data_IF_033968875096
#
_entry.id   IF_033968875096
#
_cell.length_a   1.000
_cell.length_b   1.000
_cell.length_c   1.000
_cell.angle_alpha   90.00
_cell.angle_beta   90.00
_cell.angle_gamma   90.00
#
_symmetry.space_group_name_H-M   'P 1'
#
loop_
_entity.id
_entity.type
_entity.pdbx_description
1 polymer ?
#
# COMPACT_ATOMS: atom_id res chain seq x y z
N UNK A 1 -24.28 -3.44 3.02
CA UNK A 1 -22.99 -2.99 2.87
C UNK A 1 -23.07 -1.97 4.09
N UNK A 2 -22.21 -2.26 5.05
CA UNK A 2 -21.84 -1.17 6.02
C UNK A 2 -20.54 -0.68 5.78
N UNK A 3 -21.10 0.71 6.65
CA UNK A 3 -19.64 1.71 6.22
C UNK A 3 -19.34 1.91 7.62
N UNK A 4 -17.60 1.57 6.97
CA UNK A 4 -16.77 1.28 8.37
C UNK A 4 -15.26 2.16 7.58
N UNK A 5 -14.50 2.63 8.87
CA UNK A 5 -13.55 2.96 8.69
C UNK A 5 -12.61 2.47 8.11
N UNK A 6 -11.55 2.64 7.55
CA UNK A 6 -9.99 2.21 7.22
C UNK A 6 -9.72 1.04 7.67
N UNK A 7 -9.21 1.94 9.20
CA UNK A 7 -9.04 0.74 10.09
C UNK A 7 -9.96 -0.44 10.52
N UNK A 8 -10.73 -0.34 11.06
CA UNK A 8 -11.97 -1.64 11.01
C UNK A 8 -12.32 -2.18 9.68
N UNK A 9 -12.03 -2.30 8.48
CA UNK A 9 -11.98 -2.83 7.34
C UNK A 9 -10.70 -3.67 7.54
N UNK A 10 -9.51 -3.39 8.11
CA UNK A 10 -8.24 -4.24 8.30
C UNK A 10 -8.54 -5.69 9.47
N UNK A 11 -8.80 -4.71 10.62
CA UNK A 11 -9.16 -5.29 11.41
C UNK A 11 -10.07 -6.70 11.53
N UNK A 12 -11.55 -6.33 10.73
CA UNK A 12 -12.29 -7.43 10.05
C UNK A 12 -11.75 -8.25 9.43
N UNK A 13 -10.75 -7.86 8.04
CA UNK A 13 -10.15 -9.15 7.88
C UNK A 13 -9.71 -9.67 8.17
N UNK A 14 -8.37 -9.67 9.12
CA UNK A 14 -7.23 -10.48 10.29
C UNK A 14 -8.61 -11.34 11.21
N UNK A 15 -9.47 -11.04 11.43
CA UNK A 15 -10.61 -11.77 12.45
C UNK A 15 -11.51 -12.71 11.46
N UNK A 16 -12.09 -12.17 10.39
CA UNK A 16 -12.65 -13.58 9.36
C UNK A 16 -11.82 -14.23 8.77
N UNK A 17 -10.88 -13.97 8.87
CA UNK A 17 -9.27 -14.91 8.26
C UNK A 17 -8.93 -16.27 9.36
N UNK A 18 -9.02 -15.33 10.80
CA UNK A 18 -8.87 -16.07 11.52
C UNK A 18 -9.55 -17.43 12.42
N UNK A 19 -10.94 -16.84 11.78
CA UNK A 19 -12.04 -17.22 12.54
C UNK A 19 -12.06 -18.55 11.19
N UNK A 20 -11.81 -18.37 10.06
CA UNK A 20 -11.91 -18.62 9.13
C UNK A 20 -10.78 -20.37 8.59
N UNK A 21 -9.61 -20.09 9.61
CA UNK A 21 -8.70 -20.88 9.37
C UNK A 21 -7.36 -20.97 10.65
N UNK A 22 -7.71 -21.74 11.26
CA UNK A 22 -6.92 -21.96 12.36
C UNK A 22 -5.25 -21.87 12.57
N UNK A 23 -4.69 -21.99 10.98
CA UNK A 23 -2.78 -21.52 10.89
C UNK A 23 -2.86 -19.87 10.77
N UNK A 24 -4.02 -19.31 10.48
CA UNK A 24 -3.63 -17.66 10.49
C UNK A 24 -3.28 -17.19 12.07
N UNK A 25 -2.35 -16.81 12.25
CA UNK A 25 -1.98 -15.82 13.12
C UNK A 25 -1.18 -14.30 13.20
N UNK A 26 -1.78 -13.53 13.94
CA UNK A 26 -0.65 -12.20 13.87
C UNK A 26 0.20 -11.96 15.34
N UNK A 27 1.76 -11.57 14.38
CA UNK A 27 2.44 -11.41 15.55
C UNK A 27 3.10 -10.38 15.37
N UNK A 28 3.99 -9.66 16.33
CA UNK A 28 4.39 -8.30 16.30
C UNK A 28 4.71 -7.61 17.47
N UNK A 29 5.10 -6.09 17.65
CA UNK A 29 5.25 -5.10 18.81
C UNK A 29 3.64 -4.44 19.32
N UNK A 30 3.37 -5.19 20.43
CA UNK A 30 2.29 -4.55 21.07
C UNK A 30 0.69 -5.14 20.48
N UNK A 31 1.09 -6.43 19.35
CA UNK A 31 -0.24 -6.81 18.12
C UNK A 31 -1.39 -7.61 19.38
N UNK A 32 -0.69 -7.75 20.59
CA UNK A 32 -1.76 -9.00 21.75
C UNK A 32 -2.53 -8.19 22.54
N UNK A 33 -1.87 -7.80 23.82
CA UNK A 33 -3.22 -7.51 25.18
C UNK A 33 -3.21 -5.73 24.56
N UNK A 34 -2.49 -5.21 23.84
CA UNK A 34 -2.94 -4.13 23.76
C UNK A 34 -4.07 -3.62 22.40
N UNK A 35 -3.85 -4.35 21.65
CA UNK A 35 -4.41 -4.65 19.72
C UNK A 35 -4.00 -3.83 18.58
N UNK A 36 -2.38 -3.19 19.15
CA UNK A 36 -1.86 -2.54 18.04
C UNK A 36 -1.80 -1.17 18.66
N UNK A 37 -0.48 -0.46 18.17
CA UNK A 37 -0.27 1.19 18.44
C UNK A 37 -1.36 2.11 17.48
N UNK A 38 -1.97 1.60 16.52
CA UNK A 38 -2.96 1.96 15.80
C UNK A 38 -4.33 1.28 16.13
N UNK A 39 -4.44 0.13 16.90
CA UNK A 39 -5.50 -0.50 17.12
C UNK A 39 -5.81 -1.21 15.76
N UNK A 40 -5.34 -1.64 15.22
CA UNK A 40 -5.16 -2.49 14.06
C UNK A 40 -5.81 -3.89 14.27
N UNK A 41 -5.32 -4.34 15.49
CA UNK A 41 -5.11 -6.30 15.79
C UNK A 41 -6.33 -6.08 17.10
N UNK A 42 -6.84 -4.85 17.50
CA UNK A 42 -7.97 -4.64 18.59
C UNK A 42 -8.78 -5.86 18.75
N UNK A 43 -8.60 -6.70 19.76
CA UNK A 43 -9.98 -7.75 20.07
C UNK A 43 -9.92 -9.05 19.65
N UNK A 44 -8.65 -8.92 19.05
CA UNK A 44 -7.64 -10.52 18.76
C UNK A 44 -7.19 -11.12 19.52
N UNK A 45 -6.50 -10.20 20.49
CA UNK A 45 -5.96 -11.49 21.43
C UNK A 45 -7.07 -11.79 22.48
N UNK A 46 -8.16 -10.66 23.00
CA UNK A 46 -9.54 -11.28 23.50
C UNK A 46 -10.22 -12.55 23.07
N UNK A 47 -10.43 -12.57 21.81
CA UNK A 47 -10.93 -13.73 21.29
C UNK A 47 -10.35 -15.22 20.63
N UNK A 48 -8.56 -14.86 20.40
CA UNK A 48 -8.30 -16.21 19.62
C UNK A 48 -7.04 -16.01 21.06
N UNK A 49 -6.51 -15.42 21.49
CA UNK A 49 -6.00 -15.97 22.61
C UNK A 49 -4.27 -15.59 22.32
N UNK A 50 -3.25 -15.69 23.36
CA UNK A 50 -1.78 -15.81 23.15
C UNK A 50 -1.15 -16.05 22.17
N UNK A 51 -1.66 -17.94 22.07
CA UNK A 51 -1.34 -18.28 20.82
C UNK A 51 -1.79 -18.27 19.33
N UNK A 52 -2.38 -17.58 19.17
CA UNK A 52 -2.92 -16.50 17.95
C UNK A 52 -2.49 -14.87 17.49
N UNK A 53 -2.82 -14.33 18.96
CA UNK A 53 -2.09 -13.03 19.03
C UNK A 53 -1.10 -12.28 19.28
N UNK A 54 0.06 -12.71 19.25
CA UNK A 54 1.68 -12.69 19.73
C UNK A 54 2.42 -11.62 19.97
N UNK A 55 2.48 -10.80 21.10
CA UNK A 55 2.89 -9.89 21.36
C UNK A 55 4.82 -10.67 21.10
N UNK A 56 5.29 -9.53 20.40
CA UNK A 56 7.17 -9.92 20.12
C UNK A 56 8.19 -9.17 20.91
N UNK A 57 9.31 -9.59 21.21
CA UNK A 57 9.95 -8.27 21.41
C UNK A 57 10.49 -7.24 20.08
N UNK A 58 11.20 -6.23 20.56
CA UNK A 58 10.98 -5.08 19.91
C UNK A 58 12.28 -5.50 18.64
N UNK A 59 12.05 -6.29 17.51
CA UNK A 59 13.54 -6.85 17.06
C UNK A 59 12.69 -7.17 15.44
N UNK A 60 12.67 -6.53 14.66
CA UNK A 60 12.10 -6.69 13.06
C UNK A 60 12.67 -7.68 12.39
N UNK A 61 13.52 -7.74 12.70
CA UNK A 61 14.46 -8.99 11.90
C UNK A 61 14.14 -10.50 13.02
N UNK A 62 14.05 -10.32 13.72
CA UNK A 62 12.99 -11.84 14.24
C UNK A 62 11.39 -11.79 14.37
N UNK A 63 11.05 -10.77 13.99
CA UNK A 63 9.79 -10.56 13.59
C UNK A 63 9.59 -11.46 12.39
N UNK A 64 10.14 -10.82 11.42
CA UNK A 64 10.51 -11.54 9.77
C UNK A 64 10.79 -13.00 9.71
N UNK A 65 12.27 -13.54 10.80
CA UNK A 65 12.65 -14.46 10.72
C UNK A 65 11.20 -15.50 11.42
N UNK A 66 11.22 -15.59 12.19
CA UNK A 66 9.72 -16.54 12.68
C UNK A 66 8.79 -16.59 12.14
N UNK A 67 8.32 -15.56 11.44
CA UNK A 67 7.15 -16.04 10.03
C UNK A 67 7.06 -16.39 9.31
N UNK A 68 8.73 -16.18 8.65
CA UNK A 68 9.15 -17.08 7.55
C UNK A 68 9.25 -18.32 7.93
N UNK A 69 9.86 -19.09 9.01
CA UNK A 69 9.79 -20.27 8.95
C UNK A 69 8.57 -20.73 10.41
N UNK A 70 7.34 -19.73 10.58
CA UNK A 70 6.40 -20.69 11.18
C UNK A 70 5.28 -20.70 9.49
N UNK A 71 5.81 -20.38 8.36
CA UNK A 71 5.18 -19.92 6.62
C UNK A 71 5.55 -21.24 6.01
N UNK A 72 6.63 -21.82 5.89
CA UNK A 72 7.70 -22.96 5.77
C UNK A 72 6.80 -24.06 6.67
N UNK A 73 6.09 -24.12 7.60
CA UNK A 73 5.53 -25.37 8.38
C UNK A 73 4.50 -25.17 8.01
N UNK A 74 3.61 -24.49 7.77
CA UNK A 74 2.37 -24.74 7.00
C UNK A 74 1.16 -24.22 8.02
N UNK A 75 2.13 -23.02 8.97
CA UNK A 75 1.45 -21.58 9.17
C UNK A 75 1.51 -20.71 7.99
N UNK A 76 0.35 -19.13 8.74
CA UNK A 76 0.28 -18.50 7.49
C UNK A 76 0.10 -16.93 8.77
N UNK A 77 1.24 -16.39 8.96
CA UNK A 77 1.74 -15.55 10.11
C UNK A 77 1.51 -14.24 9.05
N UNK A 78 0.70 -13.18 9.83
CA UNK A 78 0.75 -12.32 9.52
C UNK A 78 1.52 -10.68 10.46
N UNK A 79 3.00 -11.07 9.88
CA UNK A 79 3.65 -10.27 10.77
C UNK A 79 3.02 -8.75 10.72
N UNK A 80 3.08 -7.93 11.81
CA UNK A 80 2.95 -6.21 12.04
C UNK A 80 4.64 -5.93 12.13
N UNK A 81 4.81 -5.17 11.28
CA UNK A 81 6.17 -3.98 11.79
C UNK A 81 5.28 -2.89 12.07
N UNK A 82 5.24 -2.13 12.95
CA UNK A 82 5.04 -1.17 14.17
C UNK A 82 5.20 -0.28 13.19
N UNK A 83 6.05 0.53 12.40
CA UNK A 83 5.94 1.44 11.34
C UNK A 83 6.97 0.76 10.42
N UNK A 84 6.75 1.36 9.02
CA UNK A 84 7.43 0.69 7.59
C UNK A 84 9.15 1.29 7.90
N UNK A 85 9.29 2.16 8.72
CA UNK A 85 10.65 2.67 8.81
C UNK A 85 11.04 1.46 9.25
N UNK A 86 10.80 0.64 10.13
CA UNK A 86 11.15 -0.38 11.01
C UNK A 86 11.45 -1.62 10.43
N UNK A 87 10.98 -2.05 9.23
CA UNK A 87 11.07 -2.72 8.01
C UNK A 87 12.93 -3.15 7.51
N UNK A 88 13.51 -1.84 8.23
CA UNK A 88 14.86 -2.13 7.18
C UNK A 88 15.77 -2.99 7.67
N UNK A 89 15.73 -3.53 9.60
CA UNK A 89 16.43 -4.46 10.29
C UNK A 89 16.13 -5.98 9.16
N UNK A 90 14.84 -6.32 9.09
CA UNK A 90 13.87 -7.21 8.46
C UNK A 90 14.70 -7.36 6.75
N UNK A 91 14.87 -6.46 5.74
CA UNK A 91 15.30 -6.57 4.36
C UNK A 91 15.47 -7.94 4.09
N UNK A 92 16.69 -8.24 4.94
CA UNK A 92 17.45 -9.59 4.33
C UNK A 92 16.33 -10.51 4.36
N UNK A 93 15.59 -10.44 5.45
CA UNK A 93 14.58 -11.90 5.46
C UNK A 93 14.05 -11.59 4.33
N UNK A 94 12.94 -10.64 4.43
CA UNK A 94 12.41 -10.35 2.98
C UNK A 94 12.68 -10.71 1.96
N UNK A 95 14.03 -10.08 1.63
CA UNK A 95 14.20 -9.80 0.24
C UNK A 95 14.92 -11.25 0.01
N UNK A 96 15.76 -11.65 0.34
CA UNK A 96 16.84 -12.75 0.12
C UNK A 96 16.45 -14.19 1.18
N UNK A 97 15.46 -14.43 1.56
CA UNK A 97 14.77 -15.66 2.29
C UNK A 97 13.30 -15.74 1.96
N UNK A 98 12.08 -14.86 2.48
CA UNK A 98 11.03 -15.02 2.18
C UNK A 98 10.62 -15.09 0.73
N UNK A 99 10.91 -13.97 -0.02
CA UNK A 99 10.85 -13.92 -1.62
C UNK A 99 11.21 -15.18 -2.77
N UNK A 100 12.33 -15.97 -2.06
CA UNK A 100 13.41 -16.74 -2.85
C UNK A 100 12.49 -18.69 -2.44
N UNK A 101 11.95 -18.52 -1.01
CA UNK A 101 11.76 -20.01 -0.53
C UNK A 101 10.92 -20.57 -1.69
N UNK A 102 9.93 -20.01 -2.79
CA UNK A 102 9.41 -21.24 -3.80
C UNK A 102 10.00 -21.39 -4.89
N UNK A 103 10.95 -20.07 -5.25
CA UNK A 103 12.13 -20.93 -6.23
C UNK A 103 13.34 -21.80 -5.86
N UNK A 104 13.68 -21.41 -4.93
CA UNK A 104 15.40 -21.91 -4.12
C UNK A 104 14.79 -23.25 -3.74
N UNK A 105 13.48 -23.67 -3.54
CA UNK A 105 13.02 -25.15 -3.11
C UNK A 105 13.07 -25.67 -4.41
N UNK A 106 12.55 -25.13 -5.36
CA UNK A 106 12.04 -26.04 -7.37
C UNK A 106 10.57 -26.35 -6.93
N UNK A 107 9.83 -25.34 -5.79
CA UNK A 107 8.25 -25.59 -5.33
C UNK A 107 8.23 -26.68 -4.40
N UNK A 108 9.25 -27.11 -3.69
CA UNK A 108 8.96 -28.02 -2.75
C UNK A 108 8.31 -27.14 -1.37
N UNK A 109 8.79 -25.99 -1.32
CA UNK A 109 8.39 -25.11 -0.21
C UNK A 109 7.66 -23.69 -0.68
N UNK A 110 6.48 -23.27 0.19
CA UNK A 110 5.82 -21.97 -0.44
C UNK A 110 6.10 -21.23 0.66
N UNK A 111 5.86 -20.14 0.80
CA UNK A 111 6.27 -18.75 2.59
C UNK A 111 4.60 -18.05 2.33
N UNK A 112 3.78 -18.63 2.66
CA UNK A 112 2.38 -18.19 2.71
C UNK A 112 2.37 -16.70 4.05
N UNK A 113 2.90 -15.89 3.59
CA UNK A 113 3.20 -14.70 4.57
C UNK A 113 2.53 -12.78 4.31
N UNK A 114 2.45 -12.53 5.52
CA UNK A 114 1.42 -10.95 5.38
C UNK A 114 2.74 -10.69 6.40
N UNK A 115 3.25 -9.35 5.62
CA UNK A 115 3.88 -8.48 6.45
C UNK A 115 3.20 -7.20 5.94
N UNK A 116 2.70 -6.94 7.23
CA UNK A 116 1.62 -5.30 7.12
C UNK A 116 2.71 -4.33 7.78
N UNK A 117 2.72 -3.33 7.48
CA UNK A 117 3.43 -1.72 7.77
C UNK A 117 2.25 -0.44 7.51
N UNK A 118 2.60 0.14 8.71
CA UNK A 118 1.71 1.19 7.82
C UNK A 118 3.07 2.65 7.62
N UNK A 119 2.79 2.91 6.21
CA UNK A 119 3.10 4.00 5.50
C UNK A 119 2.69 5.43 6.05
N UNK A 120 3.61 6.89 5.21
CA UNK A 120 3.18 7.99 5.26
C UNK A 120 3.14 8.66 6.28
N UNK A 121 3.90 10.07 5.87
CA UNK A 121 3.36 10.86 7.19
C UNK A 121 2.36 11.62 7.64
N UNK A 122 2.16 12.79 8.12
CA UNK A 122 1.05 13.89 8.33
C UNK A 122 0.22 13.55 9.63
N UNK A 123 0.90 12.87 10.61
CA UNK A 123 0.70 12.55 11.77
C UNK A 123 1.29 12.80 13.18
N UNK A 124 2.24 13.40 12.74
CA UNK A 124 3.29 14.03 13.58
C UNK A 124 4.37 13.37 14.00
N UNK A 125 4.55 12.36 13.03
CA UNK A 125 5.52 10.77 13.34
C UNK A 125 7.06 11.18 13.60
N UNK A 126 6.96 12.50 12.88
CA UNK A 126 9.07 12.97 12.96
C UNK A 126 9.66 12.14 11.69
N UNK A 127 10.82 11.72 11.96
CA UNK A 127 11.84 11.08 10.95
C UNK A 127 11.87 9.63 10.97
N UNK A 128 11.89 8.81 11.69
CA UNK A 128 11.86 7.21 11.98
C UNK A 128 9.95 6.71 11.80
N UNK A 129 9.30 7.41 11.21
CA UNK A 129 7.91 6.53 11.54
C UNK A 129 7.10 7.49 10.28
N UNK A 130 7.53 8.28 9.24
CA UNK A 130 6.98 8.72 8.01
C UNK A 130 7.15 8.32 7.00
N UNK A 131 8.06 7.32 6.54
CA UNK A 131 8.73 6.95 5.53
C UNK A 131 7.71 6.41 4.50
N UNK A 132 7.65 6.29 3.28
CA UNK A 132 7.32 5.09 2.28
C UNK A 132 8.38 4.41 1.59
N UNK A 133 8.92 3.11 2.09
CA UNK A 133 10.07 2.51 2.10
C UNK A 133 9.51 1.40 0.50
N UNK A 134 8.28 1.40 0.10
CA UNK A 134 7.64 0.25 -0.68
C UNK A 134 8.95 0.11 -2.14
N UNK A 135 9.66 1.53 -2.25
CA UNK A 135 10.85 1.26 -3.17
C UNK A 135 12.38 0.43 -3.28
N UNK A 136 12.50 0.21 -1.71
CA UNK A 136 13.50 -0.57 -1.11
C UNK A 136 13.07 -2.05 -1.56
N UNK A 137 11.65 -2.95 -1.59
CA UNK A 137 11.04 -3.49 -1.78
C UNK A 137 10.76 -4.35 -3.18
N UNK A 138 10.37 -2.97 -4.03
CA UNK A 138 9.87 -3.07 -5.53
C UNK A 138 11.17 -3.47 -6.19
N UNK A 139 10.64 -4.21 -7.46
CA UNK A 139 11.73 -5.25 -8.03
C UNK A 139 11.96 -6.16 -7.78
N UNK A 140 12.13 -7.16 -6.19
CA UNK A 140 12.06 -7.87 -5.60
C UNK A 140 11.15 -9.03 -6.42
N UNK A 141 11.91 -10.51 -7.35
CA UNK A 141 10.80 -11.16 -8.03
C UNK A 141 10.61 -12.05 -6.32
N UNK A 142 9.24 -12.84 -6.38
CA UNK A 142 8.70 -13.66 -5.16
C UNK A 142 8.11 -12.72 -4.80
N UNK A 143 8.23 -11.44 -4.21
CA UNK A 143 7.44 -10.55 -3.23
C UNK A 143 6.40 -10.18 -3.97
N UNK A 144 4.95 -10.05 -3.23
CA UNK A 144 4.07 -9.10 -3.72
C UNK A 144 4.01 -8.06 -2.99
N UNK A 145 3.38 -7.06 -3.22
CA UNK A 145 3.44 -5.17 -2.53
C UNK A 145 1.73 -4.61 -3.35
N UNK A 146 1.01 -4.64 -1.85
CA UNK A 146 -0.08 -3.69 -2.10
C UNK A 146 -0.52 -2.52 -1.16
N UNK A 147 -1.09 -1.91 -1.58
CA UNK A 147 -1.19 -0.49 -0.82
C UNK A 147 -2.65 0.52 -1.03
N UNK A 148 -3.71 -0.57 -0.49
CA UNK A 148 -5.04 -0.22 -0.45
C UNK A 148 -5.07 1.37 -0.33
N UNK A 149 -6.48 2.19 -0.61
CA UNK A 149 -6.73 3.22 -0.78
C UNK A 149 -7.66 3.50 -0.10
N UNK A 150 -8.87 2.51 -0.18
CA UNK A 150 -10.08 2.35 0.42
C UNK A 150 -10.64 1.46 1.67
N UNK A 151 -11.25 1.66 2.30
CA UNK A 151 -12.09 0.30 3.15
C UNK A 151 -12.53 -0.85 2.86
N UNK A 152 -12.96 -0.74 0.90
CA UNK A 152 -13.26 -1.93 0.65
C UNK A 152 -12.10 -2.31 0.24
N UNK A 153 -10.79 -1.97 -0.41
CA UNK A 153 -9.67 -2.92 -1.26
C UNK A 153 -8.55 -3.17 0.28
N UNK A 154 -8.96 -1.96 1.50
CA UNK A 154 -8.03 -2.76 2.27
C UNK A 154 -8.46 -3.81 2.83
N UNK A 155 -9.64 -4.28 3.24
CA UNK A 155 -10.51 -5.60 3.70
C UNK A 155 -9.69 -6.73 2.15
N UNK A 156 -10.34 -6.18 1.56
CA UNK A 156 -10.15 -7.35 0.32
C UNK A 156 -8.73 -8.15 -0.20
N UNK A 157 -7.69 -6.41 -0.07
CA UNK A 157 -6.59 -7.23 -0.71
C UNK A 157 -5.45 -8.02 1.00
N UNK A 158 -6.23 -7.28 1.81
CA UNK A 158 -5.30 -8.59 2.99
C UNK A 158 -6.18 -9.34 3.00
N UNK A 159 -7.56 -9.84 2.70
CA UNK A 159 -8.21 -11.23 2.61
C UNK A 159 -7.33 -11.81 1.51
N UNK A 160 -7.25 -11.58 0.32
CA UNK A 160 -6.05 -11.90 -0.94
C UNK A 160 -4.70 -11.88 -0.37
N UNK A 161 -4.38 -11.78 0.53
CA UNK A 161 -2.69 -11.41 0.60
C UNK A 161 -2.65 -12.44 1.71
N UNK A 162 -3.47 -12.69 2.70
CA UNK A 162 -3.14 -14.00 3.68
C UNK A 162 -3.63 -15.01 3.16
N UNK A 163 -4.49 -15.70 1.97
CA UNK A 163 -4.81 -16.47 1.31
C UNK A 163 -3.75 -16.79 0.05
N UNK A 164 -3.04 -15.98 0.04
CA UNK A 164 -2.17 -16.22 -1.12
C UNK A 164 -0.86 -16.91 -0.34
N UNK A 165 -0.22 -17.92 -1.25
CA UNK A 165 0.45 -19.15 -1.11
C UNK A 165 2.03 -18.50 -0.97
N UNK A 166 2.51 -17.48 -1.20
CA UNK A 166 3.61 -16.22 -1.62
C UNK A 166 3.57 -15.23 -0.38
N UNK A 167 4.76 -14.87 -0.27
CA UNK A 167 5.20 -13.31 0.23
C UNK A 167 4.29 -12.21 0.11
N UNK A 168 3.81 -11.74 0.70
CA UNK A 168 2.92 -10.40 0.50
C UNK A 168 3.40 -9.11 1.60
N UNK A 169 3.86 -8.17 0.94
CA UNK A 169 4.06 -6.77 1.48
C UNK A 169 2.54 -6.03 1.63
N UNK A 170 2.18 -5.58 2.70
CA UNK A 170 0.92 -4.99 2.74
C UNK A 170 0.80 -3.51 3.32
N UNK A 171 0.80 -2.90 2.81
CA UNK A 171 1.41 -0.81 3.10
C UNK A 171 0.15 -0.36 3.21
N UNK A 172 -0.12 -0.40 4.56
CA UNK A 172 -1.42 0.74 5.01
C UNK A 172 -1.07 2.11 5.80
N UNK A 173 -1.96 2.73 4.88
CA UNK A 173 -1.31 4.50 5.50
C UNK A 173 -2.08 4.94 6.62
N UNK A 174 -1.15 5.43 7.72
CA UNK A 174 -1.52 6.14 8.66
C UNK A 174 -2.95 7.03 8.71
N UNK A 175 -2.52 8.05 7.83
CA UNK A 175 -4.05 9.21 7.69
C UNK A 175 -4.97 8.16 7.54
N UNK A 176 -5.42 7.11 6.50
CA UNK A 176 -6.26 6.56 6.05
C UNK A 176 -7.27 5.67 7.49
N UNK A 177 -6.04 5.68 8.85
CA UNK A 177 -6.81 3.98 9.21
C UNK A 177 -8.37 5.34 9.88
N UNK A 178 -8.39 6.31 10.50
CA UNK A 178 -9.76 7.04 10.85
C UNK A 178 -9.99 8.28 9.75
N UNK A 179 -9.63 8.70 8.83
CA UNK A 179 -10.01 10.05 7.85
C UNK A 179 -10.98 9.38 6.98
N UNK A 180 -10.43 8.15 6.48
CA UNK A 180 -11.24 7.61 5.24
C UNK A 180 -12.20 5.91 6.08
N UNK A 181 -12.89 6.37 5.50
CA UNK A 181 -14.67 5.52 5.60
C UNK A 181 -15.73 5.52 4.20
N UNK A 182 -15.50 3.65 3.98
CA UNK A 182 -16.47 3.82 3.15
C UNK A 182 -17.21 2.52 3.22
N UNK A 183 -17.93 1.86 2.11
CA UNK A 183 -19.21 0.54 1.93
C UNK A 183 -17.70 -0.32 1.65
N UNK A 184 -18.42 -0.93 2.61
CA UNK A 184 -17.94 -2.93 2.91
C UNK A 184 -18.77 -3.68 2.38
N UNK A 185 -18.61 -4.48 2.03
CA UNK A 185 -19.71 -5.98 1.75
C UNK A 185 -19.83 -6.84 2.76
N UNK A 186 -20.61 -7.13 3.38
CA UNK A 186 -20.79 -8.50 4.37
C UNK A 186 -19.94 -9.54 3.34
N UNK A 187 -19.89 -10.38 4.58
CA UNK A 187 -19.29 -12.03 3.86
C UNK A 187 -17.83 -11.80 2.64
N UNK A 188 -17.93 -13.20 2.47
CA UNK A 188 -16.48 -13.30 1.92
C UNK A 188 -16.42 -12.92 0.50
N UNK A 189 -15.29 -12.03 0.20
CA UNK A 189 -14.70 -11.37 -0.98
C UNK A 189 -13.01 -11.03 -0.71
N UNK A 190 -12.62 -10.98 -2.15
CA UNK A 190 -11.19 -10.79 -2.42
C UNK A 190 -11.04 -9.63 -3.26
N UNK A 191 -10.22 -8.88 -3.02
CA UNK A 191 -10.24 -7.69 -4.71
C UNK A 191 -8.25 -9.02 -4.84
N UNK A 192 -8.52 -8.88 -6.18
CA UNK A 192 -6.98 -9.53 -6.64
C UNK A 192 -5.85 -8.68 -6.75
N UNK A 193 -5.00 -8.93 -6.28
CA UNK A 193 -3.20 -9.05 -6.34
C UNK A 193 -3.16 -8.79 -7.89
N UNK A 194 -2.71 -7.53 -8.30
CA UNK A 194 -2.30 -7.43 -9.55
C UNK A 194 -3.39 -6.73 -10.46
N UNK A 195 -4.40 -6.09 -10.06
CA UNK A 195 -5.59 -5.70 -10.93
C UNK A 195 -5.83 -4.08 -10.46
N UNK A 196 -5.29 -3.06 -11.25
CA UNK A 196 -5.85 -1.77 -10.76
C UNK A 196 -7.34 -1.54 -10.84
N UNK A 197 -7.81 -0.28 -10.41
CA UNK A 197 -9.35 0.40 -10.66
C UNK A 197 -9.23 1.36 -11.29
N UNK A 198 -10.13 1.98 -11.48
CA UNK A 198 -10.47 3.31 -12.22
C UNK A 198 -11.52 3.50 -11.30
N UNK A 199 -10.85 5.02 -10.56
CA UNK A 199 -11.76 5.23 -9.80
C UNK A 199 -12.80 6.43 -9.75
N UNK A 200 -12.20 7.11 -11.00
CA UNK A 200 -13.00 8.05 -12.06
C UNK A 200 -12.73 8.28 -13.54
N UNK A 201 -13.67 8.37 -14.04
CA UNK A 201 -13.30 8.72 -15.68
C UNK A 201 -13.32 10.21 -16.08
N UNK A 202 -12.26 10.36 -16.95
CA UNK A 202 -12.22 11.25 -17.50
C UNK A 202 -11.44 11.62 -18.94
N UNK A 203 -11.10 12.37 -19.85
CA UNK A 203 -10.83 12.78 -20.74
C UNK A 203 -9.24 13.82 -20.82
N UNK A 204 -9.35 14.59 -19.96
CA UNK A 204 -8.07 15.36 -20.39
C UNK A 204 -6.87 15.51 -19.81
N UNK A 205 -7.03 14.66 -18.25
CA UNK A 205 -5.40 13.96 -18.33
C UNK A 205 -6.19 12.87 -17.50
N UNK A 206 -4.93 12.08 -17.06
CA UNK A 206 -5.14 10.59 -16.73
C UNK A 206 -3.97 10.85 -15.04
N UNK A 207 -4.23 10.24 -14.28
CA UNK A 207 -3.66 10.75 -12.93
C UNK A 207 -2.89 8.86 -12.34
N UNK A 208 -2.23 8.43 -12.24
CA UNK A 208 -1.92 7.26 -12.06
C UNK A 208 -1.08 7.07 -10.59
N UNK A 209 -1.92 6.65 -9.38
CA UNK A 209 -1.55 7.10 -8.04
C UNK A 209 -1.98 5.64 -7.13
N UNK A 210 -1.79 5.44 -6.27
CA UNK A 210 -2.21 4.72 -4.99
C UNK A 210 -2.25 4.85 -3.82
N UNK A 211 -2.91 3.93 -2.54
CA UNK A 211 -2.38 4.62 -1.68
C UNK A 211 -3.70 6.42 -0.87
N UNK A 212 -3.26 6.63 0.06
CA UNK A 212 -3.39 8.19 0.60
C UNK A 212 -4.29 8.96 -1.04
N UNK A 213 -3.14 9.17 -1.82
CA UNK A 213 -2.92 10.23 -3.09
C UNK A 213 -3.84 10.11 -4.09
N UNK A 214 -4.68 9.03 -4.17
CA UNK A 214 -5.87 8.18 -4.58
C UNK A 214 -6.85 9.48 -4.28
N UNK A 215 -7.22 9.43 -2.72
CA UNK A 215 -8.27 10.72 -2.55
C UNK A 215 -8.23 11.79 -2.53
N UNK A 216 -6.64 12.43 -2.75
CA UNK A 216 -6.06 13.67 -2.50
C UNK A 216 -6.61 13.73 -4.40
N UNK A 217 -6.39 13.32 -5.00
CA UNK A 217 -6.67 13.32 -6.60
C UNK A 217 -7.97 13.35 -7.04
N UNK A 218 -8.53 12.80 -6.31
CA UNK A 218 -10.31 12.87 -6.63
C UNK A 218 -10.94 13.83 -6.22
N UNK A 219 -10.50 14.61 -5.06
CA UNK A 219 -10.67 15.74 -4.41
C UNK A 219 -10.35 17.03 -5.35
N UNK A 220 -8.98 16.79 -5.54
CA UNK A 220 -8.57 17.88 -7.04
C UNK A 220 -9.37 17.83 -8.12
N UNK A 221 -9.83 16.65 -8.60
CA UNK A 221 -10.67 16.39 -9.78
C UNK A 221 -12.02 16.74 -9.79
N UNK A 222 -12.30 16.86 -8.35
CA UNK A 222 -13.77 17.82 -7.79
C UNK A 222 -14.04 19.14 -8.20
N UNK A 223 -12.61 19.60 -8.14
CA UNK A 223 -12.10 21.10 -8.05
C UNK A 223 -11.87 21.40 -9.57
N UNK A 224 -11.02 20.87 -10.20
CA UNK A 224 -10.96 21.15 -11.64
C UNK A 224 -11.73 20.54 -12.44
N UNK A 225 -13.06 20.02 -12.42
CA UNK A 225 -13.88 19.98 -13.25
C UNK A 225 -15.13 21.07 -13.18
N UNK A 226 -15.06 22.03 -12.21
CA UNK A 226 -15.88 23.07 -12.25
C UNK A 226 -14.70 24.15 -13.23
N UNK A 227 -14.32 23.70 -13.68
CA UNK A 227 -12.84 24.79 -14.45
C UNK A 227 -12.79 24.23 -15.94
N UNK A 228 -13.65 22.78 -15.92
CA UNK A 228 -13.57 22.13 -17.24
C UNK A 228 -12.44 21.51 -17.28
N UNK A 229 -12.09 20.74 -16.34
CA UNK A 229 -11.07 19.78 -16.87
C UNK A 229 -11.33 18.54 -15.93
N UNK A 230 -11.12 17.56 -16.87
CA UNK A 230 -11.49 16.12 -16.45
C UNK A 230 -10.65 15.04 -16.70
N UNK A 231 -10.46 14.41 -15.20
CA UNK A 231 -9.31 14.03 -14.94
C UNK A 231 -9.64 12.47 -14.55
N UNK A 232 -8.99 11.72 -15.77
CA UNK A 232 -9.24 10.20 -15.49
C UNK A 232 -8.57 9.38 -14.33
N UNK A 233 -8.24 8.91 -13.61
CA UNK A 233 -7.77 8.14 -12.08
C UNK A 233 -7.85 6.79 -12.16
N UNK A 234 -6.57 6.56 -12.29
CA UNK A 234 -6.42 4.86 -11.74
C UNK A 234 -5.56 4.42 -10.45
N UNK A 235 -6.25 4.31 -9.47
CA UNK A 235 -5.59 3.68 -8.27
C UNK A 235 -5.08 2.25 -8.81
N UNK A 236 -3.19 2.23 -8.40
CA UNK A 236 -2.89 1.04 -8.86
C UNK A 236 -3.17 -0.45 -7.99
N UNK A 237 -3.86 -0.15 -6.83
CA UNK A 237 -3.69 -0.89 -5.64
C UNK A 237 -2.70 -2.22 -4.89
N UNK A 238 -2.10 -2.69 -6.26
CA UNK A 238 -0.92 -3.44 -6.21
C UNK A 238 -0.05 -2.76 -7.24
N UNK A 239 1.03 -2.57 -6.13
CA UNK A 239 2.86 -1.96 -6.42
C UNK A 239 3.39 -2.88 -7.13
N UNK A 240 3.51 -4.53 -6.62
CA UNK A 240 4.55 -5.59 -7.45
C UNK A 240 3.16 -6.77 -7.44
N UNK A 241 3.09 -7.38 -8.59
CA UNK A 241 2.92 -7.03 -9.93
C UNK A 241 2.18 -5.63 -10.10
N UNK A 242 2.82 -4.66 -11.49
CA UNK A 242 1.96 -3.75 -11.72
C UNK A 242 1.08 -4.29 -12.42
N UNK A 243 -0.22 -3.80 -12.72
CA UNK A 243 -1.21 -3.52 -13.97
C UNK A 243 -1.05 -3.13 -14.86
N UNK A 244 -0.25 -3.66 -15.56
CA UNK A 244 0.31 -3.00 -16.87
C UNK A 244 0.03 -3.05 -18.14
N UNK A 245 -1.37 -3.54 -17.95
CA UNK A 245 -2.38 -3.29 -19.03
C UNK A 245 -3.06 -2.10 -18.55
N UNK A 246 -3.65 -2.13 -17.08
CA UNK A 246 -4.68 -0.73 -17.07
C UNK A 246 -4.02 0.23 -17.07
N UNK A 247 -2.35 0.27 -16.87
CA UNK A 247 -1.68 1.57 -16.93
C UNK A 247 -1.63 2.30 -18.34
N UNK A 248 -1.13 0.93 -19.28
CA UNK A 248 -1.51 1.44 -20.45
C UNK A 248 -2.41 1.70 -20.98
N UNK A 249 -3.73 1.27 -20.63
CA UNK A 249 -5.02 1.78 -20.87
C UNK A 249 -5.37 3.23 -20.75
N UNK A 250 -4.96 3.48 -19.37
CA UNK A 250 -5.66 4.56 -18.87
C UNK A 250 -4.59 5.60 -19.75
N UNK A 251 -3.24 5.73 -19.83
CA UNK A 251 -2.50 6.90 -20.36
C UNK A 251 -2.98 6.94 -21.84
N UNK A 252 -2.91 5.76 -22.40
CA UNK A 252 -3.10 6.30 -23.97
C UNK A 252 -4.68 6.68 -23.93
N UNK A 253 -5.42 6.86 -22.92
CA UNK A 253 -6.72 7.42 -23.09
C UNK A 253 -6.72 8.88 -23.49
N UNK A 254 -5.85 9.99 -22.44
CA UNK A 254 -5.42 11.28 -22.81
C UNK A 254 -4.19 11.37 -23.09
N UNK A 255 -3.40 10.74 -23.12
CA UNK A 255 -2.06 11.74 -23.47
C UNK A 255 -1.03 11.88 -22.49
N UNK A 256 -1.77 12.62 -21.67
CA UNK A 256 -1.44 13.66 -20.56
C UNK A 256 -1.52 12.67 -19.39
N UNK A 257 0.12 12.22 -18.51
CA UNK A 257 0.05 11.44 -17.80
C UNK A 257 0.69 12.22 -16.45
N UNK A 258 -0.09 11.82 -15.09
CA UNK A 258 0.67 12.24 -14.17
C UNK A 258 0.38 11.29 -13.13
N UNK A 259 1.97 10.93 -12.50
CA UNK A 259 1.99 9.99 -11.16
C UNK A 259 2.28 10.73 -10.29
N UNK A 260 1.59 10.16 -9.37
CA UNK A 260 1.52 10.68 -7.74
C UNK A 260 1.63 9.66 -6.68
N UNK A 261 2.77 9.66 -6.30
CA UNK A 261 3.11 9.04 -4.49
C UNK A 261 3.74 9.48 -3.64
N UNK A 262 3.62 8.81 -2.20
CA UNK A 262 4.32 9.53 -1.24
C UNK A 262 5.46 9.34 -1.11
N UNK A 263 6.47 8.39 -1.39
CA UNK A 263 7.39 8.47 -1.47
C UNK A 263 8.30 9.00 -2.60
N UNK A 264 9.70 8.84 -2.10
CA UNK A 264 10.19 9.81 -3.25
C UNK A 264 10.46 9.68 -4.49
N UNK A 265 10.94 10.96 -5.20
CA UNK A 265 10.79 10.96 -6.71
C UNK A 265 11.78 10.37 -7.24
N UNK A 266 13.19 9.82 -6.76
CA UNK A 266 13.84 9.27 -7.18
C UNK A 266 14.13 8.04 -6.94
N UNK A 267 13.76 6.88 -7.72
CA UNK A 267 13.93 5.88 -7.41
C UNK A 267 12.70 5.04 -7.08
N UNK A 268 11.77 5.97 -6.84
CA UNK A 268 10.17 5.87 -5.95
C UNK A 268 9.54 4.93 -7.40
N UNK A 269 8.61 4.40 -7.14
CA UNK A 269 7.63 3.66 -8.25
C UNK A 269 6.90 4.31 -9.28
N UNK A 270 6.71 5.56 -9.16
CA UNK A 270 6.31 6.40 -10.49
C UNK A 270 7.91 6.09 -11.56
N UNK A 271 8.95 5.77 -11.19
CA UNK A 271 9.93 5.84 -11.88
C UNK A 271 9.42 4.84 -12.94
N UNK A 272 9.41 3.46 -12.54
CA UNK A 272 9.01 2.51 -13.46
C UNK A 272 7.62 2.33 -14.06
N UNK A 273 5.93 2.93 -13.28
CA UNK A 273 5.08 2.97 -14.38
C UNK A 273 5.62 4.35 -15.49
N UNK A 274 6.57 5.29 -15.24
CA UNK A 274 6.47 5.75 -16.57
C UNK A 274 7.62 5.64 -17.79
N UNK A 275 8.71 4.43 -17.00
CA UNK A 275 9.20 3.58 -18.44
C UNK A 275 8.69 2.71 -18.99
N UNK A 276 7.24 1.92 -17.83
CA UNK A 276 6.56 1.07 -18.97
C UNK A 276 5.49 2.07 -20.07
N UNK A 277 5.31 3.49 -19.38
CA UNK A 277 4.59 4.00 -20.91
C UNK A 277 5.31 4.58 -21.64
N UNK A 278 6.39 5.51 -21.16
CA UNK A 278 7.48 5.86 -22.45
C UNK A 278 7.82 4.59 -23.59
N UNK A 279 8.02 3.37 -22.89
CA UNK A 279 8.16 2.29 -23.52
C UNK A 279 7.37 2.05 -25.03
N UNK A 280 6.05 2.08 -24.74
CA UNK A 280 5.05 1.24 -25.24
C UNK A 280 4.04 2.44 -25.80
N UNK A 281 4.16 3.59 -25.81
CA UNK A 281 3.00 4.85 -25.78
C UNK A 281 3.91 6.08 -25.68
N UNK A 282 5.18 6.00 -26.66
CA UNK A 282 5.99 7.19 -26.62
C UNK A 282 5.29 8.21 -27.70
N UNK A 283 4.32 7.65 -28.97
CA UNK A 283 3.78 7.97 -29.80
C UNK A 283 2.09 8.64 -29.72
N UNK A 284 1.84 7.88 -28.66
CA UNK A 284 0.07 8.19 -27.81
C UNK A 284 1.03 9.26 -26.95
N UNK A 285 1.35 10.16 -26.48
CA UNK A 285 1.73 11.02 -25.38
C UNK A 285 1.44 12.59 -26.55
N UNK A 286 0.86 13.27 -25.20
CA UNK A 286 0.73 14.66 -25.94
C UNK A 286 1.23 15.55 -24.94
N UNK A 287 1.92 15.20 -23.65
CA UNK A 287 2.93 15.79 -22.95
C UNK A 287 3.83 14.90 -22.16
N UNK A 288 4.94 15.63 -21.60
CA UNK A 288 5.68 14.41 -20.56
C UNK A 288 5.00 14.27 -19.72
N UNK A 289 5.41 12.75 -19.25
CA UNK A 289 5.21 12.49 -18.06
C UNK A 289 5.57 12.96 -17.01
N UNK A 290 4.74 13.79 -15.91
CA UNK A 290 4.77 14.23 -14.66
C UNK A 290 4.92 13.65 -13.43
N UNK A 291 5.51 13.75 -12.62
CA UNK A 291 5.71 12.78 -11.16
C UNK A 291 5.70 13.68 -10.15
N UNK A 292 4.75 13.69 -9.37
CA UNK A 292 4.41 14.51 -8.37
C UNK A 292 4.74 13.79 -6.85
N UNK A 293 5.62 13.97 -6.49
CA UNK A 293 5.99 13.14 -5.35
C UNK A 293 6.41 13.98 -3.34
N UNK A 294 7.02 13.33 -2.65
CA UNK A 294 7.68 13.69 -1.73
C UNK A 294 9.16 14.49 -1.88
N UNK A 295 9.03 15.44 -1.32
CA UNK A 295 10.95 15.72 -1.76
C UNK A 295 12.07 14.88 -1.12
N UNK A 296 13.07 14.89 -1.59
CA UNK A 296 13.82 14.31 -2.05
C UNK A 296 15.07 14.48 -1.12
N UNK A 297 14.49 14.57 0.25
CA UNK A 297 15.32 14.73 1.54
C UNK A 297 14.93 13.73 2.28
N UNK A 298 16.12 13.31 3.75
CA UNK A 298 15.44 12.93 4.72
C UNK A 298 14.48 12.82 5.50
N UNK A 299 13.41 11.92 6.20
CA UNK A 299 12.35 11.84 6.61
C UNK A 299 11.83 12.96 7.06
N UNK A 300 10.66 13.17 7.00
CA UNK A 300 9.81 13.87 7.70
C UNK A 300 10.18 14.91 8.54
N UNK A 301 10.10 16.17 8.58
CA UNK A 301 10.23 17.31 9.13
C UNK A 301 9.33 17.64 10.64
N UNK A 302 9.88 17.62 11.71
CA UNK A 302 8.59 18.01 12.95
C UNK A 302 7.79 18.88 12.80
N UNK A 303 8.82 20.00 12.52
CA UNK A 303 8.18 21.38 12.48
C UNK A 303 7.12 21.13 11.57
N UNK A 304 5.71 22.05 12.05
CA UNK A 304 4.94 21.93 11.63
C UNK A 304 4.50 22.58 9.80
N UNK A 305 5.52 24.03 9.54
CA UNK A 305 5.39 24.18 8.40
C UNK A 305 6.10 23.86 7.54
N UNK A 306 7.31 22.93 8.14
CA UNK A 306 7.94 22.04 7.11
C UNK A 306 7.24 20.48 7.18
N UNK A 307 7.04 20.04 7.69
CA UNK A 307 5.75 18.84 7.65
C UNK A 307 4.87 19.34 5.87
N UNK A 308 4.11 20.67 6.47
CA UNK A 308 2.87 21.21 5.53
C UNK A 308 4.08 21.23 4.14
N UNK A 309 4.96 21.81 3.90
CA UNK A 309 5.96 21.77 2.79
C UNK A 309 6.38 20.37 1.99
N UNK A 310 7.02 18.99 2.96
CA UNK A 310 6.99 18.14 2.82
C UNK A 310 5.98 17.30 2.30
N UNK A 311 4.80 17.21 2.70
CA UNK A 311 3.48 16.82 2.78
C UNK A 311 3.03 16.64 1.25
N UNK A 312 2.34 15.74 0.52
CA UNK A 312 1.81 15.89 -0.72
C UNK A 312 -0.19 16.39 0.24
N UNK A 313 -0.60 17.36 -0.56
CA UNK A 313 -1.93 18.18 -0.35
C UNK A 313 -2.65 18.28 -1.24
N UNK A 314 -3.91 18.51 -1.61
CA UNK A 314 -4.78 19.08 -2.60
C UNK A 314 -4.16 19.82 -3.37
N UNK A 315 -3.87 21.15 -2.88
CA UNK A 315 -3.65 21.67 -3.49
C UNK A 315 -2.51 22.01 -4.31
N UNK A 316 -1.29 21.04 -3.79
CA UNK A 316 -0.03 20.28 -4.76
C UNK A 316 -0.46 19.61 -5.59
N UNK A 317 -1.66 18.95 -5.31
CA UNK A 317 -1.84 17.61 -6.46
C UNK A 317 -3.18 18.41 -7.77
N UNK A 318 -3.90 19.05 -6.96
CA UNK A 318 -4.69 20.20 -8.00
C UNK A 318 -3.38 21.04 -9.02
N UNK A 319 -2.59 22.20 -8.24
CA UNK A 319 -1.39 22.60 -9.56
C UNK A 319 -1.19 21.80 -10.56
N UNK A 320 -0.19 20.44 -9.84
CA UNK A 320 0.17 19.59 -10.49
C UNK A 320 -0.65 19.25 -11.87
N UNK A 321 -2.19 18.74 -11.45
CA UNK A 321 -2.52 18.11 -12.56
C UNK A 321 -3.37 19.36 -13.57
N UNK A 322 -3.67 20.79 -12.98
CA UNK A 322 -3.77 21.56 -13.82
C UNK A 322 -2.82 22.35 -14.51
N UNK A 323 -1.67 22.47 -14.35
CA UNK A 323 -0.45 22.51 -15.14
C UNK A 323 -0.54 21.81 -16.13
N UNK A 324 -0.57 20.22 -15.85
CA UNK A 324 -0.36 19.48 -17.10
C UNK A 324 -1.07 19.57 -18.11
N UNK A 325 -2.58 19.19 -17.60
CA UNK A 325 -4.22 19.41 -18.49
C UNK A 325 -3.65 20.46 -19.24
N UNK A 326 -3.15 21.07 -19.35
CA UNK A 326 -3.34 22.40 -19.86
C UNK A 326 -1.90 22.69 -20.67
N UNK A 327 -0.85 21.74 -20.42
CA UNK A 327 -0.09 21.70 -21.59
C UNK A 327 -0.24 22.03 -23.22
#
# INVERSE_FOLDING_TARGET
MAVIDYIDAIRTAMKEEMERDADVFVLGEDVGLKGGVFTTTKGLYEQFGEARSLDTPLAESAIAGVAIGAAMVGMKPIAEMQYSDFMFPATNQIISEAARIRYRSNNDWSCPLVIRAPIGGGVAGGLYHSQCPESVFFGTPGLKIVAPATPYDAKGLLIAAIRDPDPVLYFENKKCYRMISGEVPEGDYVVPIGQANVVREGTDITVITYSLPVHMSMQAADELAKEGISAHILDLRTIQPLDREAILEAAAKTGKVLIIHEDNKSGGIGAEVSAIIAEELLFDLDAPIKRLCSPDIPAGPYSPPLEKFFMLNKDKVKDAMRELALF
#
